data_IF_046198452438
#
_entry.id   IF_046198452438
#
_cell.length_a   1.000
_cell.length_b   1.000
_cell.length_c   1.000
_cell.angle_alpha   90.00
_cell.angle_beta   90.00
_cell.angle_gamma   90.00
#
_symmetry.space_group_name_H-M   'P 1'
#
loop_
_entity.id
_entity.type
_entity.pdbx_description
1 polymer ?
#
# COMPACT_ATOMS: atom_id res chain seq x y z
N UNK A 1 16.60 16.43 0.99
CA UNK A 1 15.22 16.24 0.22
C UNK A 1 15.12 15.05 -0.51
N UNK A 2 14.37 14.31 -0.09
CA UNK A 2 14.45 12.90 -0.91
C UNK A 2 12.61 13.01 -1.74
N UNK A 3 12.59 12.84 -2.81
CA UNK A 3 10.98 12.75 -3.39
C UNK A 3 10.93 10.98 -4.01
N UNK A 4 9.60 10.52 -3.32
CA UNK A 4 8.97 9.44 -3.69
C UNK A 4 8.58 9.64 -5.22
N UNK A 5 7.95 8.30 -5.56
CA UNK A 5 7.53 8.28 -6.73
C UNK A 5 6.13 7.66 -6.28
N UNK A 6 5.16 8.89 -6.70
CA UNK A 6 3.77 8.34 -6.85
C UNK A 6 3.04 7.56 -8.07
N UNK A 7 2.35 6.73 -7.49
CA UNK A 7 1.89 6.06 -8.87
C UNK A 7 0.07 6.10 -9.03
N UNK A 8 -0.88 6.25 -9.72
CA UNK A 8 -2.28 6.25 -9.50
C UNK A 8 -2.41 5.33 -9.95
N UNK A 9 -3.17 4.46 -10.02
CA UNK A 9 -3.51 3.22 -10.54
C UNK A 9 -5.05 3.33 -11.15
N UNK A 10 -5.61 3.32 -12.12
CA UNK A 10 -7.52 3.39 -12.00
C UNK A 10 -7.81 2.03 -12.13
N UNK A 11 -6.83 0.90 -11.60
CA UNK A 11 -7.94 -0.27 -11.40
C UNK A 11 -7.72 -1.48 -12.08
N UNK A 12 -7.34 -2.84 -12.01
CA UNK A 12 -7.11 -4.06 -12.28
C UNK A 12 -5.47 -4.16 -11.86
N UNK A 13 -5.49 -3.72 -10.88
CA UNK A 13 -4.36 -3.94 -9.76
C UNK A 13 -3.67 -5.55 -10.38
N UNK A 14 -2.67 -6.12 -10.13
CA UNK A 14 -2.18 -7.61 -10.08
C UNK A 14 -2.50 -8.39 -11.31
N UNK A 15 -3.18 -7.97 -12.35
CA UNK A 15 -3.90 -8.26 -13.85
C UNK A 15 -2.14 -8.73 -14.27
N UNK A 16 -2.65 -10.01 -15.33
CA UNK A 16 -1.45 -10.14 -16.19
C UNK A 16 -0.44 -9.18 -16.63
N UNK A 17 -1.53 -7.92 -17.36
CA UNK A 17 -1.03 -7.01 -17.97
C UNK A 17 -0.51 -5.49 -17.27
N UNK A 18 -0.25 -5.86 -15.56
CA UNK A 18 -0.30 -4.91 -15.10
C UNK A 18 1.53 -4.81 -15.18
N UNK A 19 2.35 -3.88 -16.00
CA UNK A 19 3.57 -3.93 -16.28
C UNK A 19 4.87 -3.17 -15.58
N UNK A 20 3.93 -2.26 -14.97
CA UNK A 20 4.49 -1.16 -14.67
C UNK A 20 4.99 -1.29 -13.33
N UNK A 21 4.25 -2.00 -12.26
CA UNK A 21 4.68 -2.39 -11.01
C UNK A 21 6.21 -2.70 -11.21
N UNK A 22 6.77 -3.33 -11.77
CA UNK A 22 8.16 -4.07 -12.08
C UNK A 22 9.19 -2.84 -12.23
N UNK A 23 8.68 -1.29 -12.93
CA UNK A 23 9.38 -0.46 -13.24
C UNK A 23 9.07 0.43 -12.06
N UNK A 24 8.56 0.59 -11.26
CA UNK A 24 8.03 1.48 -9.87
C UNK A 24 9.52 0.66 -8.97
N UNK A 25 9.54 -0.50 -8.62
CA UNK A 25 9.89 -2.07 -7.94
C UNK A 25 11.46 -1.16 -8.20
N UNK A 26 11.79 -1.02 -9.46
CA UNK A 26 13.09 -0.98 -10.05
C UNK A 26 13.67 0.32 -9.92
N UNK A 27 12.77 1.58 -9.72
CA UNK A 27 12.90 3.03 -9.42
C UNK A 27 13.24 3.10 -7.66
N UNK A 28 12.29 2.16 -6.89
CA UNK A 28 12.38 2.54 -5.69
C UNK A 28 13.13 1.67 -4.76
N UNK A 29 14.42 0.88 -5.82
CA UNK A 29 15.14 -0.30 -5.21
C UNK A 29 14.84 -1.03 -3.63
N UNK A 30 13.53 -0.68 -3.87
CA UNK A 30 12.34 -1.96 -2.38
C UNK A 30 12.69 -3.33 -2.90
N UNK A 31 12.80 -4.22 -1.75
CA UNK A 31 12.91 -5.60 -1.82
C UNK A 31 11.60 -5.72 -0.94
N UNK A 32 11.08 -5.33 -0.17
CA UNK A 32 9.66 -5.06 0.22
C UNK A 32 8.48 -4.50 -0.29
N UNK A 33 7.36 -4.86 -0.32
CA UNK A 33 5.79 -3.69 -0.75
C UNK A 33 5.07 -4.15 0.18
N UNK A 34 5.00 -2.42 1.12
CA UNK A 34 4.13 -2.54 2.64
C UNK A 34 2.49 -2.68 1.12
N UNK A 35 1.53 -2.93 1.58
CA UNK A 35 0.50 -3.08 1.31
C UNK A 35 -0.35 -2.61 2.14
N UNK A 36 -1.52 -1.70 1.85
CA UNK A 36 -2.77 -1.06 2.45
C UNK A 36 -3.98 -1.53 1.86
N UNK A 37 -4.22 -2.42 2.71
CA UNK A 37 -6.07 -2.54 2.53
C UNK A 37 -7.05 -1.95 2.79
N UNK A 38 -6.64 -0.88 3.04
CA UNK A 38 -7.54 0.32 4.05
C UNK A 38 -8.56 0.51 2.57
N UNK A 39 -8.93 0.78 1.59
CA UNK A 39 -9.91 0.89 0.68
C UNK A 39 -10.61 -0.09 0.86
N UNK A 40 -9.99 -1.12 0.78
CA UNK A 40 -11.07 -2.68 0.71
C UNK A 40 -10.99 -3.17 2.39
N UNK A 41 -11.48 -2.46 3.27
CA UNK A 41 -12.06 -2.91 4.51
C UNK A 41 -13.32 -3.67 5.14
N UNK A 42 -14.01 -3.89 3.95
CA UNK A 42 -15.25 -4.16 3.86
C UNK A 42 -15.07 -5.19 2.41
N UNK A 43 -14.25 -5.80 2.09
CA UNK A 43 -14.28 -6.47 1.02
C UNK A 43 -12.79 -7.68 0.96
N UNK A 44 -12.99 -8.10 2.04
CA UNK A 44 -12.14 -9.17 2.87
C UNK A 44 -10.33 -8.65 2.68
N UNK A 45 -10.05 -7.65 3.12
CA UNK A 45 -8.33 -6.94 3.13
C UNK A 45 -7.53 -8.03 3.24
N UNK A 46 -7.49 -9.30 3.48
CA UNK A 46 -6.64 -10.45 3.87
C UNK A 46 -6.55 -11.22 2.24
N UNK A 47 -7.47 -10.95 1.57
CA UNK A 47 -7.46 -11.57 0.59
C UNK A 47 -6.61 -10.50 -0.89
N UNK A 48 -6.87 -9.40 -0.22
CA UNK A 48 -6.31 -8.26 -1.30
C UNK A 48 -4.88 -8.37 -0.91
N UNK A 49 -4.08 -8.43 0.02
CA UNK A 49 -2.16 -9.06 0.74
C UNK A 49 -2.41 -10.19 0.16
N UNK A 50 -3.21 -11.27 -0.17
CA UNK A 50 -2.96 -12.48 -0.46
C UNK A 50 -2.80 -12.33 -1.92
N UNK A 51 -3.43 -11.68 -2.57
CA UNK A 51 -3.31 -11.34 -4.40
C UNK A 51 -2.24 -10.77 -4.31
N UNK A 52 -1.88 -9.86 -3.28
CA UNK A 52 -0.75 -8.71 -3.96
C UNK A 52 0.69 -9.49 -3.73
N UNK A 53 0.57 -10.82 -2.75
CA UNK A 53 2.05 -11.32 -2.21
C UNK A 53 2.16 -12.23 -3.27
N UNK A 54 1.17 -13.27 -4.06
CA UNK A 54 1.56 -14.05 -5.12
C UNK A 54 1.81 -12.86 -6.37
N UNK A 55 1.49 -11.82 -6.56
CA UNK A 55 1.65 -11.27 -7.52
C UNK A 55 3.47 -10.32 -7.06
N UNK A 56 3.86 -10.04 -6.31
CA UNK A 56 4.81 -10.04 -6.05
C UNK A 56 6.34 -10.57 -5.78
N UNK A 57 5.52 -11.82 -5.47
CA UNK A 57 6.76 -13.12 -5.28
C UNK A 57 7.10 -13.17 -6.83
N UNK A 58 6.07 -13.33 -7.79
CA UNK A 58 6.71 -13.31 -8.87
C UNK A 58 7.91 -12.29 -9.68
N UNK A 59 8.04 -11.42 -8.83
CA UNK A 59 9.23 -10.54 -9.06
C UNK A 59 10.81 -10.63 -7.93
N UNK A 60 10.27 -11.52 -6.87
CA UNK A 60 11.16 -11.81 -6.28
C UNK A 60 11.32 -10.43 -4.82
N UNK A 61 9.80 -9.99 -4.73
CA UNK A 61 9.72 -9.25 -3.37
C UNK A 61 9.00 -9.93 -2.77
N UNK A 62 9.24 -9.01 -1.69
CA UNK A 62 8.58 -9.77 -0.56
C UNK A 62 7.23 -8.53 -0.06
N UNK A 63 5.83 -8.77 -0.22
CA UNK A 63 4.83 -8.38 0.30
C UNK A 63 4.47 -8.19 2.06
N UNK A 64 4.67 -7.22 2.02
CA UNK A 64 3.48 -6.84 3.61
C UNK A 64 2.29 -6.43 4.00
N UNK A 65 1.67 -6.75 4.33
CA UNK A 65 0.15 -6.40 4.59
C UNK A 65 0.43 -5.16 5.86
N UNK A 66 -0.32 -4.29 6.14
CA UNK A 66 -0.52 -3.56 7.14
C UNK A 66 -2.18 -3.50 7.45
N UNK A 67 -2.40 -3.61 8.12
CA UNK A 67 -3.91 -3.36 8.20
C UNK A 67 -4.59 -2.08 8.84
N UNK A 68 -4.33 -1.07 8.75
CA UNK A 68 -5.10 -0.12 9.00
C UNK A 68 -6.52 0.06 8.34
N UNK A 69 -7.05 -0.51 8.84
CA UNK A 69 -8.88 -0.56 8.24
C UNK A 69 -9.65 0.54 8.51
N UNK A 70 -9.67 1.41 9.54
CA UNK A 70 -10.02 2.06 10.71
C UNK A 70 -9.27 3.31 10.94
N UNK A 71 -9.90 4.77 11.00
CA UNK A 71 -9.21 5.61 11.98
C UNK A 71 -8.22 5.72 13.06
N UNK A 72 -9.06 4.73 13.63
CA UNK A 72 -7.70 4.57 15.04
C UNK A 72 -6.87 4.03 14.24
N UNK A 73 -6.91 3.03 13.64
CA UNK A 73 -5.80 2.05 13.09
C UNK A 73 -4.42 3.55 12.61
N UNK A 74 -5.17 3.82 11.87
CA UNK A 74 -4.52 5.53 11.09
C UNK A 74 -3.73 6.26 12.00
N UNK A 75 -4.00 6.08 13.31
CA UNK A 75 -3.83 6.79 14.39
C UNK A 75 -2.70 6.09 15.42
N UNK A 76 -2.85 5.12 14.97
CA UNK A 76 -1.77 4.01 16.06
C UNK A 76 -0.01 4.71 15.16
N UNK A 77 0.50 5.20 16.28
CA UNK A 77 1.95 5.12 16.24
C UNK A 77 2.47 4.04 15.68
N UNK A 78 2.59 2.78 16.04
CA UNK A 78 3.24 1.60 15.55
C UNK A 78 3.06 1.89 13.52
N UNK A 79 1.64 1.90 13.30
CA UNK A 79 1.70 1.76 11.80
C UNK A 79 2.08 2.75 11.10
N UNK A 80 2.27 4.24 11.99
CA UNK A 80 2.49 5.20 11.18
C UNK A 80 4.36 5.17 11.22
N UNK A 81 4.85 4.56 12.00
CA UNK A 81 6.12 3.79 12.26
C UNK A 81 6.66 3.01 11.33
N UNK A 82 5.63 1.98 10.66
CA UNK A 82 5.71 1.26 9.73
C UNK A 82 5.61 1.87 8.40
N UNK A 83 4.91 2.40 8.15
CA UNK A 83 4.90 3.51 7.20
C UNK A 83 6.23 4.26 6.57
N UNK A 84 6.19 5.14 7.36
CA UNK A 84 7.69 5.90 7.91
C UNK A 84 8.98 5.26 7.07
N UNK A 85 8.80 3.93 7.36
CA UNK A 85 9.96 3.03 7.06
C UNK A 85 10.34 1.83 5.75
N UNK A 86 8.41 2.22 5.29
CA UNK A 86 8.39 1.74 3.81
C UNK A 86 9.20 2.53 2.87
N UNK A 87 9.71 1.73 1.97
CA UNK A 87 10.27 2.19 1.02
C UNK A 87 9.57 2.34 -0.34
N UNK A 88 8.46 1.36 -0.46
CA UNK A 88 7.41 1.00 -1.28
C UNK A 88 6.19 0.96 -0.70
N UNK A 89 5.06 1.61 -0.68
CA UNK A 89 3.59 1.70 -0.64
C UNK A 89 3.07 1.61 -1.59
N UNK A 90 1.67 0.58 -1.28
CA UNK A 90 0.90 0.00 -2.12
C UNK A 90 -0.76 0.56 -1.73
N UNK A 91 -1.18 1.51 -1.68
CA UNK A 91 -2.59 1.72 -1.64
C UNK A 91 -3.64 0.67 -1.94
N UNK A 92 -4.24 0.11 -1.90
CA UNK A 92 -5.24 -1.29 -2.29
C UNK A 92 -6.15 -0.35 -2.97
N UNK A 93 -6.89 -0.62 -4.44
CA UNK A 93 -8.28 -0.21 -4.61
C UNK A 93 -9.29 -0.97 -3.81
N UNK A 94 -10.34 -0.07 -3.81
CA UNK A 94 -11.45 -0.26 -3.09
C UNK A 94 -13.05 0.97 -2.98
N UNK A 95 -12.91 1.16 -1.81
CA UNK A 95 -13.98 2.46 -1.59
C UNK A 95 -12.93 3.74 -1.33
N UNK A 96 -12.74 4.56 -2.16
CA UNK A 96 -11.66 5.82 -2.20
C UNK A 96 -12.55 7.07 -1.18
N UNK A 97 -13.37 7.10 -1.05
CA UNK A 97 -14.22 7.53 0.00
C UNK A 97 -14.07 7.22 1.18
N UNK A 98 -13.99 5.98 1.95
CA UNK A 98 -13.69 5.19 3.06
C UNK A 98 -11.81 5.38 3.10
N UNK A 99 -11.00 5.65 2.41
CA UNK A 99 -9.64 5.15 2.28
C UNK A 99 -9.41 6.71 2.75
N UNK A 100 -10.25 7.83 1.95
CA UNK A 100 -9.55 9.36 2.61
C UNK A 100 -10.28 9.03 4.13
N UNK A 101 -11.55 8.67 4.51
CA UNK A 101 -12.28 8.73 5.47
C UNK A 101 -10.94 8.43 6.77
N UNK A 102 -10.44 7.46 6.37
CA UNK A 102 -9.48 6.52 7.61
C UNK A 102 -7.86 7.40 7.47
N UNK A 103 -7.14 7.76 6.24
CA UNK A 103 -6.35 8.16 6.35
C UNK A 103 -5.84 10.29 6.27
N UNK A 104 -7.11 11.07 5.83
CA UNK A 104 -7.01 12.03 5.95
C UNK A 104 -6.88 12.44 7.42
N UNK A 105 -5.25 13.31 7.21
CA UNK A 105 -4.99 14.12 8.80
C UNK A 105 -4.76 13.17 10.03
N UNK A 106 -4.43 11.72 9.68
CA UNK A 106 -4.05 10.92 10.60
C UNK A 106 -2.30 10.65 10.35
N UNK A 107 -2.58 10.07 11.88
CA UNK A 107 -0.43 9.92 11.82
C UNK A 107 -0.18 8.95 11.18
N UNK A 108 -0.58 7.76 9.96
CA UNK A 108 -0.44 7.37 9.15
C UNK A 108 0.07 8.49 8.03
N UNK A 109 -0.98 9.23 7.39
CA UNK A 109 -0.56 9.93 6.63
C UNK A 109 0.49 10.78 6.45
N UNK A 110 0.61 11.38 7.83
CA UNK A 110 2.07 12.13 7.83
C UNK A 110 3.44 11.58 7.93
N UNK A 111 3.04 10.37 7.60
CA UNK A 111 4.36 9.36 7.28
C UNK A 111 4.93 9.41 6.38
N UNK A 112 4.08 9.67 5.36
CA UNK A 112 4.18 9.39 3.72
C UNK A 112 5.13 10.89 3.16
N UNK A 113 5.71 10.99 4.24
CA UNK A 113 6.87 12.33 3.73
C UNK A 113 8.11 11.99 3.48
#
# INVERSE_FOLDING_TARGET
MTYGVLGFVGGNEWGKDCTFDQRLLEVSGASEVLVLPTAAAYEYPMRVIQNATNYFDDFGVTTKGLMVLSHDDANDRRNAQTIAQAKFIYLSGGSPLHLRSVLKESLCFGATS
#
